data_IF_250187571586
#
_entry.id   IF_250187571586
#
_cell.length_a   1.000
_cell.length_b   1.000
_cell.length_c   1.000
_cell.angle_alpha   90.00
_cell.angle_beta   90.00
_cell.angle_gamma   90.00
#
_symmetry.space_group_name_H-M   'P 1'
#
loop_
_entity.id
_entity.type
_entity.pdbx_description
1 polymer ?
#
# COMPACT_ATOMS: atom_id res chain seq x y z
N UNK A 1 -3.16 6.18 -0.95
CA UNK A 1 -4.43 6.86 -1.76
C UNK A 1 -5.30 7.36 -0.24
N UNK A 2 -6.02 8.54 -1.11
CA UNK A 2 -6.79 9.29 0.24
C UNK A 2 -7.79 9.73 -0.88
N UNK A 3 -9.12 9.14 0.01
CA UNK A 3 -10.59 9.73 -0.41
C UNK A 3 -11.59 10.65 0.90
N UNK A 4 -11.78 11.22 0.55
CA UNK A 4 -12.95 12.19 1.33
C UNK A 4 -14.54 12.10 1.60
N UNK A 5 -14.70 11.68 3.07
CA UNK A 5 -16.24 11.51 2.95
C UNK A 5 -16.60 12.86 3.89
N UNK A 6 -17.83 13.60 3.67
CA UNK A 6 -18.32 13.76 4.13
C UNK A 6 -19.77 13.71 5.01
N UNK A 7 -19.20 14.54 6.33
CA UNK A 7 -20.22 13.93 7.83
C UNK A 7 -20.92 15.37 7.77
N UNK A 8 -22.55 15.32 7.29
CA UNK A 8 -23.17 16.14 7.79
C UNK A 8 -23.90 16.34 8.70
N UNK A 9 -24.35 17.34 9.56
CA UNK A 9 -24.92 17.62 10.80
C UNK A 9 -26.81 18.13 10.66
N UNK A 10 -27.63 17.29 10.27
CA UNK A 10 -28.97 17.86 9.61
C UNK A 10 -28.95 18.70 10.78
N UNK A 11 -28.72 18.57 12.45
CA UNK A 11 -29.83 18.72 13.65
C UNK A 11 -29.14 20.65 13.57
N UNK A 12 -30.05 21.18 14.44
CA UNK A 12 -29.42 22.57 14.94
C UNK A 12 -28.73 22.79 16.20
N UNK A 13 -27.98 22.06 16.56
CA UNK A 13 -27.02 21.82 17.48
C UNK A 13 -26.02 20.78 16.80
N UNK A 14 -24.52 21.66 17.69
CA UNK A 14 -23.28 21.06 17.30
C UNK A 14 -23.21 19.10 17.58
N UNK A 15 -22.72 18.36 17.09
CA UNK A 15 -22.44 17.11 16.59
C UNK A 15 -21.27 16.80 16.82
N UNK A 16 -21.07 16.24 18.26
CA UNK A 16 -19.29 15.88 18.18
C UNK A 16 -19.47 14.06 17.53
N UNK A 17 -18.35 13.77 17.02
CA UNK A 17 -18.28 12.48 16.46
C UNK A 17 -17.14 11.80 16.93
N UNK A 18 -17.02 10.73 16.28
CA UNK A 18 -15.58 9.80 16.62
C UNK A 18 -15.77 8.87 15.75
N UNK A 19 -14.39 8.55 14.73
CA UNK A 19 -14.09 8.11 13.52
C UNK A 19 -13.17 6.25 13.67
N UNK A 20 -13.88 5.02 13.97
CA UNK A 20 -13.46 3.97 14.52
C UNK A 20 -13.02 3.42 13.24
N UNK A 21 -11.81 2.65 13.29
CA UNK A 21 -11.37 1.86 11.83
C UNK A 21 -10.82 0.49 12.74
N UNK A 22 -10.90 -0.89 12.26
CA UNK A 22 -10.47 -1.82 12.64
C UNK A 22 -9.06 -2.10 12.23
N UNK A 23 -8.92 -1.76 10.61
CA UNK A 23 -7.71 -2.02 10.30
C UNK A 23 -6.47 -0.88 9.97
N UNK A 24 -5.43 -1.07 10.66
CA UNK A 24 -4.50 -0.46 10.66
C UNK A 24 -4.09 0.60 9.54
N UNK A 25 -4.31 -0.47 8.27
CA UNK A 25 -3.83 -0.20 6.63
C UNK A 25 -4.84 1.27 6.37
N UNK A 26 -5.74 1.30 7.24
CA UNK A 26 -6.71 2.44 6.97
C UNK A 26 -6.07 3.26 8.19
N UNK A 27 -6.09 5.01 7.16
CA UNK A 27 -6.39 5.49 8.53
C UNK A 27 -7.25 7.24 8.45
N UNK A 28 -7.89 7.54 9.17
CA UNK A 28 -8.78 8.77 8.80
C UNK A 28 -8.34 9.82 9.93
N UNK A 29 -8.74 11.13 9.30
CA UNK A 29 -8.26 12.69 9.51
C UNK A 29 -9.21 13.43 9.29
N UNK A 30 -10.02 14.11 9.84
CA UNK A 30 -9.74 14.16 11.41
C UNK A 30 -10.21 12.45 12.13
N UNK A 31 -9.88 12.06 12.86
CA UNK A 31 -10.15 10.98 13.56
C UNK A 31 -11.22 11.42 14.49
N UNK A 32 -11.60 12.85 14.98
CA UNK A 32 -12.78 13.05 15.80
C UNK A 32 -12.95 14.45 16.00
N UNK A 33 -14.06 15.09 16.04
CA UNK A 33 -14.14 16.04 15.75
C UNK A 33 -15.77 17.05 16.10
N UNK A 34 -16.09 18.21 16.36
CA UNK A 34 -17.62 18.40 16.07
C UNK A 34 -17.92 19.42 14.90
N UNK A 35 -18.86 18.60 14.61
CA UNK A 35 -19.70 19.26 13.24
C UNK A 35 -21.11 20.09 14.10
N UNK A 36 -20.57 21.41 13.64
CA UNK A 36 -21.77 22.24 13.56
C UNK A 36 -22.98 22.40 13.50
N UNK A 37 -23.91 22.55 14.05
CA UNK A 37 -25.16 22.35 13.51
C UNK A 37 -25.90 22.84 12.39
N UNK A 38 -26.43 22.09 11.60
CA UNK A 38 -26.83 22.91 10.04
C UNK A 38 -25.56 22.95 8.92
N UNK A 39 -24.20 22.34 9.94
CA UNK A 39 -23.46 21.80 8.69
C UNK A 39 -22.88 20.70 8.58
N UNK A 40 -22.09 20.69 7.21
CA UNK A 40 -21.08 19.56 7.41
C UNK A 40 -19.63 19.62 7.57
N UNK A 41 -19.15 18.76 7.38
CA UNK A 41 -17.28 18.39 7.71
C UNK A 41 -16.72 17.85 7.04
N UNK A 42 -15.54 17.65 6.19
CA UNK A 42 -15.16 17.22 5.72
C UNK A 42 -14.03 15.81 6.48
N UNK A 43 -14.09 14.85 6.16
CA UNK A 43 -13.12 13.49 6.84
C UNK A 43 -12.32 12.98 5.81
N UNK A 44 -11.03 12.82 5.89
CA UNK A 44 -10.39 12.08 4.82
C UNK A 44 -9.81 10.87 5.54
N UNK A 45 -10.31 9.68 4.51
CA UNK A 45 -9.80 8.14 4.69
C UNK A 45 -8.49 8.14 3.71
N UNK A 46 -7.33 7.54 4.46
CA UNK A 46 -6.10 6.91 3.95
C UNK A 46 -5.87 5.68 3.84
N UNK A 47 -5.95 5.13 2.97
CA UNK A 47 -5.32 3.73 2.49
C UNK A 47 -3.73 3.62 2.34
N UNK A 48 -3.14 2.90 3.51
CA UNK A 48 -1.78 3.12 2.96
C UNK A 48 -1.44 1.22 3.38
N UNK A 49 -1.52 0.45 2.40
CA UNK A 49 -1.11 -0.85 2.50
C UNK A 49 0.73 -1.00 2.58
N UNK A 50 0.25 -2.26 3.47
CA UNK A 50 1.91 -2.77 3.36
C UNK A 50 1.75 -3.52 2.17
N UNK A 51 3.10 -3.46 1.40
CA UNK A 51 3.83 -4.29 0.29
C UNK A 51 4.37 -5.69 0.84
N UNK A 52 4.22 -6.30 2.08
CA UNK A 52 4.20 -7.40 2.54
C UNK A 52 2.65 -8.31 2.52
N UNK A 53 1.54 -7.87 2.12
CA UNK A 53 0.66 -8.76 2.17
C UNK A 53 -0.23 -8.03 0.79
N UNK A 54 0.02 -8.41 -0.30
CA UNK A 54 -0.65 -8.15 -1.46
C UNK A 54 -2.31 -8.70 -1.07
N UNK A 55 -3.46 -8.12 -1.90
CA UNK A 55 -4.77 -9.06 -1.48
C UNK A 55 -5.50 -7.72 -1.41
N UNK A 56 -6.64 -8.06 -1.16
CA UNK A 56 -8.22 -7.20 -0.79
C UNK A 56 -8.33 -7.03 -0.10
N UNK A 57 -8.33 -5.74 0.75
CA UNK A 57 -8.65 -5.53 2.12
C UNK A 57 -9.97 -4.46 2.05
N UNK A 58 -10.71 -5.78 2.84
CA UNK A 58 -12.13 -4.65 2.79
C UNK A 58 -12.63 -4.38 4.55
N UNK A 59 -12.70 -3.19 5.00
CA UNK A 59 -13.07 -2.80 6.47
C UNK A 59 -14.59 -1.73 6.12
N UNK A 60 -14.50 -1.25 7.48
CA UNK A 60 -16.21 -0.03 7.62
C UNK A 60 -15.50 0.74 8.33
N UNK A 61 -15.25 2.13 8.27
CA UNK A 61 -15.78 2.81 9.33
C UNK A 61 -16.48 3.57 9.80
N UNK A 62 -16.34 3.13 11.01
CA UNK A 62 -17.37 3.60 11.89
C UNK A 62 -17.44 5.27 12.39
N UNK A 63 -18.89 5.85 12.19
CA UNK A 63 -18.74 6.89 12.92
C UNK A 63 -19.89 7.18 13.90
N UNK A 64 -19.08 7.31 15.31
CA UNK A 64 -20.02 7.09 16.70
C UNK A 64 -20.07 8.67 16.70
N UNK A 65 -21.48 9.18 16.98
CA UNK A 65 -22.23 10.68 17.60
C UNK A 65 -21.79 10.12 19.06
N UNK A 66 -21.02 10.87 19.79
CA UNK A 66 -20.74 11.27 21.27
C UNK A 66 -21.92 11.36 21.76
N UNK A 67 -22.38 10.90 22.66
CA UNK A 67 -23.96 10.65 22.99
C UNK A 67 -25.23 10.24 21.88
N UNK A 68 -24.92 9.81 20.57
CA UNK A 68 -25.82 9.53 20.26
C UNK A 68 -25.97 7.77 20.63
N UNK A 69 -27.59 7.62 20.40
CA UNK A 69 -28.11 6.38 20.70
C UNK A 69 -27.61 6.00 18.81
N UNK A 70 -27.32 4.20 19.12
CA UNK A 70 -27.41 3.44 17.64
C UNK A 70 -27.97 3.13 17.26
N UNK A 71 -28.08 3.03 16.05
CA UNK A 71 -27.33 2.77 15.36
C UNK A 71 -26.04 3.43 14.83
N UNK A 72 -24.95 3.13 15.05
CA UNK A 72 -23.93 4.28 14.08
C UNK A 72 -23.70 3.81 12.54
N UNK A 73 -23.04 4.55 11.65
CA UNK A 73 -23.16 4.96 10.43
C UNK A 73 -21.52 4.33 10.31
N UNK A 74 -22.19 3.35 9.29
CA UNK A 74 -20.65 2.83 8.67
C UNK A 74 -20.47 3.02 7.00
N UNK A 75 -19.46 3.50 6.91
CA UNK A 75 -18.96 3.38 5.39
C UNK A 75 -18.16 2.01 4.97
N UNK A 76 -18.47 1.46 3.94
CA UNK A 76 -17.34 0.28 3.87
C UNK A 76 -16.60 0.86 3.24
N UNK A 77 -15.02 0.27 3.35
CA UNK A 77 -13.83 0.85 2.55
C UNK A 77 -13.06 -0.72 1.89
N UNK A 78 -12.88 -0.46 0.56
CA UNK A 78 -12.05 -1.44 0.05
C UNK A 78 -10.83 -1.15 -0.35
N UNK A 79 -9.87 -1.65 -0.24
CA UNK A 79 -8.66 -1.31 -1.11
C UNK A 79 -7.83 -2.54 -1.48
N UNK A 80 -7.50 -2.41 -2.65
CA UNK A 80 -7.27 -4.00 -3.67
C UNK A 80 -5.63 -3.28 -4.04
N UNK A 81 -4.67 -4.23 -3.31
CA UNK A 81 -3.24 -4.29 -3.67
C UNK A 81 -3.07 -5.51 -4.30
N UNK A 82 -3.21 -5.34 -5.52
CA UNK A 82 -2.11 -6.23 -6.73
C UNK A 82 -0.93 -6.90 -6.56
N UNK A 83 -0.84 -8.33 -6.18
CA UNK A 83 0.02 -9.12 -6.58
C UNK A 83 1.30 -8.91 -7.64
N UNK A 84 2.50 -8.22 -6.90
CA UNK A 84 3.33 -8.60 -8.35
C UNK A 84 4.15 -9.48 -8.97
N UNK A 85 4.03 -9.83 -9.43
CA UNK A 85 4.81 -11.14 -9.82
C UNK A 85 5.73 -10.95 -10.67
N UNK A 86 7.38 -11.70 -10.08
CA UNK A 86 8.46 -11.17 -11.09
C UNK A 86 8.36 -12.62 -11.11
N UNK A 87 9.13 -12.88 -13.04
CA UNK A 87 9.65 -14.52 -13.09
C UNK A 87 11.04 -14.44 -14.05
N UNK A 88 11.91 -14.67 -13.10
CA UNK A 88 13.16 -14.89 -14.80
C UNK A 88 13.40 -15.58 -16.07
N UNK A 89 12.90 -14.81 -16.86
CA UNK A 89 13.02 -15.86 -18.11
C UNK A 89 14.54 -16.94 -18.22
N UNK A 90 15.51 -16.76 -17.62
CA UNK A 90 16.46 -17.93 -17.70
C UNK A 90 16.58 -18.74 -16.48
N UNK A 91 16.34 -19.61 -16.44
CA UNK A 91 16.42 -20.89 -15.54
C UNK A 91 17.55 -20.96 -14.68
N UNK A 92 18.34 -20.97 -15.25
CA UNK A 92 20.02 -21.00 -14.72
C UNK A 92 20.73 -20.14 -15.11
N UNK A 93 21.76 -19.68 -14.58
CA UNK A 93 23.06 -18.61 -15.02
C UNK A 93 24.41 -19.73 -14.83
N UNK A 94 25.23 -19.80 -16.04
CA UNK A 94 25.65 -20.84 -16.34
C UNK A 94 27.40 -19.79 -16.86
N UNK A 95 28.27 -20.10 -15.89
CA UNK A 95 29.52 -19.01 -16.15
C UNK A 95 30.46 -19.95 -16.78
N UNK A 96 31.00 -21.28 -16.76
CA UNK A 96 31.37 -21.78 -17.63
C UNK A 96 32.60 -22.12 -16.94
N UNK A 97 33.56 -22.30 -17.20
CA UNK A 97 34.66 -22.65 -16.73
C UNK A 97 35.54 -20.90 -16.84
N UNK A 98 35.42 -20.07 -15.84
CA UNK A 98 36.65 -18.95 -16.10
C UNK A 98 38.25 -19.55 -15.61
N UNK A 99 38.86 -18.15 -16.34
CA UNK A 99 39.99 -17.91 -16.23
C UNK A 99 40.30 -17.35 -14.53
N UNK A 100 41.59 -17.61 -13.82
CA UNK A 100 42.30 -16.50 -12.54
C UNK A 100 41.96 -15.31 -12.94
N UNK A 101 41.63 -14.41 -12.52
CA UNK A 101 41.36 -12.63 -12.86
C UNK A 101 40.40 -12.54 -13.65
N UNK A 102 39.95 -12.95 -14.67
CA UNK A 102 38.76 -12.82 -15.68
C UNK A 102 37.07 -12.37 -14.62
N UNK A 103 36.84 -11.31 -14.93
CA UNK A 103 35.25 -10.71 -15.11
C UNK A 103 34.29 -10.88 -15.99
N UNK A 104 33.79 -11.81 -15.22
CA UNK A 104 32.27 -12.03 -16.91
C UNK A 104 30.82 -12.00 -16.02
N UNK A 105 30.82 -10.81 -16.91
CA UNK A 105 28.75 -10.28 -16.24
C UNK A 105 28.51 -11.09 -17.65
N UNK A 106 26.98 -11.65 -17.00
CA UNK A 106 25.78 -12.32 -17.47
C UNK A 106 24.80 -11.22 -17.01
N UNK A 107 23.68 -10.78 -18.58
CA UNK A 107 22.41 -10.66 -18.31
C UNK A 107 21.21 -11.51 -17.72
N UNK A 108 20.53 -11.25 -16.89
CA UNK A 108 19.21 -11.76 -16.71
C UNK A 108 17.96 -11.06 -17.25
N UNK A 109 17.08 -11.46 -17.81
CA UNK A 109 15.88 -10.94 -18.36
C UNK A 109 14.84 -11.17 -16.78
N UNK A 110 14.24 -10.19 -16.00
CA UNK A 110 13.42 -10.01 -15.30
C UNK A 110 12.29 -10.07 -16.06
N UNK A 111 10.71 -10.94 -16.25
CA UNK A 111 9.68 -10.59 -16.75
C UNK A 111 8.24 -10.34 -15.77
N UNK A 112 7.99 -9.20 -15.56
CA UNK A 112 6.68 -9.36 -14.97
C UNK A 112 5.41 -9.78 -15.58
N UNK A 113 5.30 -11.12 -14.70
CA UNK A 113 3.83 -12.17 -15.56
C UNK A 113 2.91 -11.51 -14.84
N UNK A 114 2.73 -10.20 -13.62
CA UNK A 114 1.11 -9.66 -13.22
C UNK A 114 0.58 -8.63 -13.93
N UNK A 115 -1.18 -8.76 -13.97
CA UNK A 115 -1.91 -7.96 -14.52
C UNK A 115 -1.23 -6.22 -14.53
N UNK A 116 -0.62 -6.16 -13.62
CA UNK A 116 -0.29 -4.66 -13.08
C UNK A 116 1.11 -4.78 -13.37
N UNK A 117 1.26 -3.21 -13.02
CA UNK A 117 2.80 -2.73 -12.83
C UNK A 117 3.77 -3.47 -11.06
N UNK A 118 5.05 -3.58 -11.34
CA UNK A 118 5.73 -4.41 -10.40
C UNK A 118 6.82 -3.34 -10.27
N UNK A 119 7.25 -3.20 -8.87
CA UNK A 119 8.10 -2.77 -8.17
C UNK A 119 9.20 -4.04 -7.59
N UNK A 120 10.23 -3.50 -8.10
CA UNK A 120 11.41 -4.89 -7.38
C UNK A 120 12.69 -4.32 -6.95
N UNK A 121 13.51 -4.98 -5.85
CA UNK A 121 14.39 -4.10 -5.30
C UNK A 121 15.41 -5.16 -5.12
N UNK A 122 16.95 -4.91 -5.73
CA UNK A 122 17.98 -5.89 -5.77
C UNK A 122 18.78 -5.33 -4.60
N UNK A 123 18.58 -6.51 -4.27
CA UNK A 123 19.97 -6.18 -2.88
C UNK A 123 21.73 -6.82 -3.10
N UNK A 124 22.60 -5.89 -2.76
CA UNK A 124 23.95 -5.81 -3.24
C UNK A 124 24.14 -7.07 -2.47
N UNK A 125 24.95 -8.01 -2.79
CA UNK A 125 25.54 -9.50 -2.63
C UNK A 125 26.44 -8.35 -1.37
N UNK A 126 26.38 -9.27 0.36
CA UNK A 126 27.36 -9.28 0.73
C UNK A 126 28.50 -9.34 0.94
N UNK A 127 29.01 -9.76 0.17
CA UNK A 127 30.22 -10.33 -0.48
C UNK A 127 31.00 -9.07 -1.41
N UNK A 128 31.66 -8.18 -0.44
CA UNK A 128 32.63 -7.20 -1.28
C UNK A 128 34.04 -7.16 -1.81
N UNK A 129 34.17 -8.80 -0.84
CA UNK A 129 35.55 -9.24 -1.19
C UNK A 129 35.71 -9.83 -2.30
N UNK A 130 34.29 -10.23 -3.05
CA UNK A 130 33.88 -10.91 -4.72
C UNK A 130 33.90 -10.31 -5.74
N UNK A 131 34.06 -9.16 -5.93
CA UNK A 131 34.49 -8.20 -7.25
C UNK A 131 33.04 -8.01 -7.80
N UNK A 132 31.83 -8.73 -7.07
CA UNK A 132 30.49 -8.95 -8.16
C UNK A 132 29.81 -7.85 -7.84
N UNK A 133 29.46 -7.28 -8.85
CA UNK A 133 28.40 -5.99 -9.05
C UNK A 133 27.25 -6.18 -9.78
N UNK A 134 25.81 -5.67 -9.32
CA UNK A 134 25.22 -6.20 -9.97
C UNK A 134 24.33 -4.83 -10.75
N UNK A 135 24.23 -4.90 -11.75
CA UNK A 135 23.81 -3.71 -13.12
C UNK A 135 22.47 -3.99 -13.32
N UNK A 136 21.29 -3.28 -12.86
CA UNK A 136 20.46 -3.13 -13.39
C UNK A 136 19.95 -2.29 -14.51
N UNK A 137 19.68 -2.65 -15.46
CA UNK A 137 19.57 -1.47 -16.89
C UNK A 137 18.24 -2.23 -17.67
N UNK A 138 17.05 -0.94 -17.56
CA UNK A 138 15.74 -0.89 -18.33
C UNK A 138 16.23 -1.90 -19.59
N UNK A 139 15.20 -2.82 -19.80
CA UNK A 139 14.80 -3.01 -21.75
C UNK A 139 14.39 -2.03 -22.39
N UNK A 140 14.85 -1.44 -23.48
CA UNK A 140 14.22 -0.33 -24.15
C UNK A 140 13.26 -0.71 -24.83
#
# INVERSE_FOLDING_TARGET
VEQTVLLDNPNGFDAQYECKLADPVFSVRPAGGVVRGRSSTEVVVRWSPDNEKPGTVVDALEIVCVGGVPPHKKVHLRGELPEGKLSFLEKALDFGPLGLGTTVTRGVTLRNAAAHDCIFQVDEPEDESSGASIAVSPMR
#
